data_IF_989393824027
#
_entry.id   IF_989393824027
#
_cell.length_a   1.000
_cell.length_b   1.000
_cell.length_c   1.000
_cell.angle_alpha   90.00
_cell.angle_beta   90.00
_cell.angle_gamma   90.00
#
_symmetry.space_group_name_H-M   'P 1'
#
loop_
_entity.id
_entity.type
_entity.pdbx_description
1 polymer ?
#
# COMPACT_ATOMS: atom_id res chain seq x y z
N UNK A 1 -14.60 -16.38 -10.16
CA UNK A 1 -13.07 -15.83 -10.43
C UNK A 1 -12.18 -16.55 -9.21
N UNK A 2 -11.45 -17.40 -9.47
CA UNK A 2 -10.22 -17.62 -8.15
C UNK A 2 -9.33 -16.32 -8.08
N UNK A 3 -8.17 -16.57 -6.70
CA UNK A 3 -7.62 -15.79 -7.58
C UNK A 3 -6.26 -16.02 -8.29
N UNK A 4 -6.23 -17.31 -8.53
CA UNK A 4 -5.52 -17.85 -8.98
C UNK A 4 -5.87 -17.67 -10.63
N UNK A 5 -7.25 -17.53 -11.16
CA UNK A 5 -7.12 -17.37 -12.72
C UNK A 5 -7.20 -15.76 -12.69
N UNK A 6 -7.35 -15.06 -11.26
CA UNK A 6 -7.24 -13.32 -11.81
C UNK A 6 -5.29 -13.30 -11.85
N UNK A 7 -4.24 -13.89 -11.20
CA UNK A 7 -3.16 -14.10 -11.16
C UNK A 7 -2.58 -14.78 -12.94
N UNK A 8 -3.29 -15.53 -13.12
CA UNK A 8 -3.00 -16.14 -14.78
C UNK A 8 -3.50 -14.72 -15.57
N UNK A 9 -4.39 -14.39 -15.48
CA UNK A 9 -5.20 -13.04 -16.63
C UNK A 9 -3.48 -12.11 -16.38
N UNK A 10 -3.40 -11.90 -15.26
CA UNK A 10 -2.63 -10.77 -14.78
C UNK A 10 -1.12 -11.17 -15.66
N UNK A 11 -0.42 -12.14 -15.32
CA UNK A 11 0.56 -12.69 -16.14
C UNK A 11 0.70 -13.18 -17.61
N UNK A 12 -0.31 -12.95 -18.05
CA UNK A 12 -0.82 -13.01 -19.59
C UNK A 12 -0.53 -11.60 -20.09
N UNK A 13 -0.52 -10.51 -19.65
CA UNK A 13 -1.05 -9.51 -19.85
C UNK A 13 -1.76 -8.71 -20.88
N UNK A 14 -3.07 -9.51 -19.96
CA UNK A 14 -4.73 -9.52 -21.12
C UNK A 14 -5.16 -8.61 -20.13
N UNK A 15 -4.65 -8.41 -18.78
CA UNK A 15 -5.38 -8.05 -17.47
C UNK A 15 -6.97 -6.81 -17.72
N UNK A 16 -6.32 -5.80 -18.52
CA UNK A 16 -7.09 -4.81 -19.15
C UNK A 16 -8.12 -5.10 -20.08
N UNK A 17 -8.55 -6.43 -21.00
CA UNK A 17 -9.16 -6.88 -21.58
C UNK A 17 -10.36 -7.74 -21.15
N UNK A 18 -10.26 -8.10 -19.72
CA UNK A 18 -11.05 -8.48 -18.96
C UNK A 18 -11.28 -8.06 -17.92
N UNK A 19 -10.53 -6.54 -17.26
CA UNK A 19 -11.12 -6.05 -16.17
C UNK A 19 -11.08 -4.79 -16.42
N UNK A 20 -11.50 -3.95 -15.31
CA UNK A 20 -11.44 -2.76 -15.80
C UNK A 20 -11.03 -1.59 -13.76
N UNK A 21 -10.48 -0.95 -14.29
CA UNK A 21 -10.59 0.04 -12.99
C UNK A 21 -11.53 0.10 -12.49
N UNK A 22 -11.30 -0.33 -10.61
CA UNK A 22 -12.87 0.21 -9.73
C UNK A 22 -13.52 -0.61 -9.42
N UNK A 23 -13.26 -2.31 -10.40
CA UNK A 23 -14.27 -3.50 -10.43
C UNK A 23 -13.20 -4.58 -8.99
N UNK A 24 -14.04 -5.15 -8.19
CA UNK A 24 -14.18 -5.10 -6.84
C UNK A 24 -14.16 -7.07 -6.44
N UNK A 25 -13.01 -7.40 -5.63
CA UNK A 25 -13.28 -8.86 -4.90
C UNK A 25 -13.32 -8.34 -3.71
N UNK A 26 -13.87 -9.42 -3.28
CA UNK A 26 -14.20 -9.88 -1.28
C UNK A 26 -13.05 -10.41 -0.70
N UNK A 27 -12.29 -10.50 0.16
CA UNK A 27 -11.22 -11.12 0.30
C UNK A 27 -11.48 -11.32 2.07
N UNK A 28 -11.28 -12.51 2.49
CA UNK A 28 -11.68 -12.87 4.49
C UNK A 28 -10.65 -12.75 4.72
N UNK A 29 -9.97 -11.80 5.04
CA UNK A 29 -9.31 -11.78 5.83
C UNK A 29 -8.58 -12.66 7.18
N UNK A 30 -7.27 -12.51 7.54
CA UNK A 30 -6.50 -13.62 8.40
C UNK A 30 -7.48 -12.93 9.82
N UNK A 31 -7.83 -11.53 9.80
CA UNK A 31 -8.55 -11.29 11.00
C UNK A 31 -9.67 -11.77 11.16
N UNK A 32 -10.46 -12.31 10.11
CA UNK A 32 -12.30 -12.18 10.43
C UNK A 32 -12.86 -11.47 9.92
N UNK A 33 -12.45 -10.34 8.96
CA UNK A 33 -13.30 -9.30 8.20
C UNK A 33 -13.55 -9.30 7.11
N UNK A 34 -14.61 -8.84 6.16
CA UNK A 34 -14.56 -9.26 5.03
C UNK A 34 -14.14 -7.28 4.60
N UNK A 35 -13.48 -7.85 3.37
CA UNK A 35 -12.96 -6.44 2.90
C UNK A 35 -12.86 -6.52 1.35
N UNK A 36 -13.68 -5.59 0.98
CA UNK A 36 -13.48 -4.99 -0.47
C UNK A 36 -12.55 -4.81 -1.07
N UNK A 37 -11.64 -5.61 -1.71
CA UNK A 37 -10.79 -4.92 -2.54
C UNK A 37 -10.92 -4.42 -4.31
N UNK A 38 -10.42 -3.16 -4.76
CA UNK A 38 -10.77 -2.85 -5.53
C UNK A 38 -9.91 -3.11 -6.41
N UNK A 39 -9.62 -3.09 -7.88
CA UNK A 39 -8.56 -2.87 -8.81
C UNK A 39 -8.57 -0.81 -9.40
N UNK A 40 -7.06 -0.56 -8.40
CA UNK A 40 -6.89 0.57 -8.64
C UNK A 40 -5.61 1.25 -10.22
N UNK A 41 -4.84 0.57 -10.60
CA UNK A 41 -4.55 0.36 -11.84
C UNK A 41 -3.58 -1.19 -12.07
N UNK A 42 -2.92 -0.84 -13.77
CA UNK A 42 -2.75 -1.87 -14.38
C UNK A 42 -1.57 -1.35 -14.72
N UNK A 43 -0.44 -2.20 -14.63
CA UNK A 43 0.78 -2.25 -15.18
C UNK A 43 1.71 -1.72 -14.48
N UNK A 44 1.56 -1.23 -13.38
CA UNK A 44 2.27 0.24 -12.65
C UNK A 44 3.29 0.06 -11.79
N UNK A 45 3.38 -1.00 -10.74
CA UNK A 45 4.57 -1.24 -10.38
C UNK A 45 5.50 -2.42 -10.78
N UNK A 46 6.90 -2.25 -10.20
CA UNK A 46 7.72 -3.11 -10.97
C UNK A 46 8.05 -4.38 -10.11
N UNK A 47 7.73 -5.71 -10.12
CA UNK A 47 8.38 -6.55 -9.46
C UNK A 47 9.85 -6.52 -9.20
N UNK A 48 9.84 -6.97 -8.03
CA UNK A 48 11.61 -7.40 -7.72
C UNK A 48 11.89 -7.96 -8.17
N UNK A 49 13.26 -7.78 -8.68
CA UNK A 49 14.19 -8.33 -9.24
C UNK A 49 14.89 -9.92 -8.33
N UNK A 50 15.26 -9.26 -7.21
CA UNK A 50 15.87 -10.80 -6.06
C UNK A 50 14.67 -11.34 -5.78
N UNK A 51 13.66 -10.83 -5.25
CA UNK A 51 12.42 -11.73 -4.48
C UNK A 51 11.38 -12.18 -5.63
N UNK A 52 10.97 -11.29 -6.69
CA UNK A 52 10.26 -12.04 -7.54
C UNK A 52 10.07 -12.90 -8.03
N UNK A 53 9.57 -14.27 -8.50
CA UNK A 53 9.51 -15.57 -8.73
C UNK A 53 9.19 -15.67 -10.16
N UNK A 54 8.57 -14.52 -10.69
CA UNK A 54 8.06 -14.04 -11.84
C UNK A 54 8.23 -12.92 -13.18
N UNK A 55 9.58 -12.57 -11.88
CA UNK A 55 10.08 -11.15 -12.57
C UNK A 55 10.98 -11.47 -13.88
N UNK A 56 11.31 -12.25 -14.57
CA UNK A 56 12.54 -12.48 -15.16
C UNK A 56 11.21 -12.72 -16.72
N UNK A 57 10.03 -13.50 -16.79
CA UNK A 57 9.15 -13.29 -17.92
C UNK A 57 8.51 -12.14 -17.50
N UNK A 58 8.24 -11.74 -16.48
CA UNK A 58 7.35 -10.61 -16.52
C UNK A 58 7.64 -9.74 -15.09
N UNK A 59 8.16 -8.60 -15.77
CA UNK A 59 9.07 -7.45 -14.78
C UNK A 59 8.23 -6.69 -14.26
N UNK A 60 6.78 -6.56 -14.77
CA UNK A 60 5.65 -5.76 -14.48
C UNK A 60 4.42 -6.52 -14.20
N UNK A 61 3.94 -5.72 -12.99
CA UNK A 61 2.83 -6.22 -12.19
C UNK A 61 1.56 -5.47 -13.26
N UNK A 62 0.54 -7.09 -13.53
CA UNK A 62 -0.38 -6.78 -14.30
C UNK A 62 -1.79 -6.23 -13.66
N UNK A 63 -1.64 -6.22 -12.51
CA UNK A 63 -2.92 -5.95 -11.68
C UNK A 63 -2.21 -5.07 -10.15
N UNK A 64 -2.56 -3.82 -9.98
CA UNK A 64 -2.88 -3.08 -8.78
C UNK A 64 -4.13 -3.64 -8.05
N UNK A 65 -4.22 -3.83 -6.92
CA UNK A 65 -5.05 -4.08 -5.81
C UNK A 65 -5.25 -3.22 -4.55
N UNK A 66 -6.41 -2.29 -3.98
CA UNK A 66 -5.98 -1.92 -2.82
C UNK A 66 -7.66 -1.97 -2.38
N UNK A 67 -7.64 -1.71 -0.94
CA UNK A 67 -8.73 -2.03 -0.13
C UNK A 67 -10.11 -0.78 -0.22
N UNK A 68 -11.01 -0.65 -0.99
CA UNK A 68 -12.28 -0.25 -1.08
C UNK A 68 -12.59 0.71 0.10
N UNK A 69 -13.01 -0.19 0.95
CA UNK A 69 -12.98 0.24 2.31
C UNK A 69 -11.77 -0.03 3.45
N UNK A 70 -11.92 0.74 4.35
CA UNK A 70 -10.56 0.92 5.65
C UNK A 70 -10.39 -0.59 6.21
N UNK A 71 -9.66 -1.20 6.43
CA UNK A 71 -9.24 -1.83 7.45
C UNK A 71 -10.50 -1.59 8.75
N UNK A 72 -11.27 -2.90 9.68
CA UNK A 72 -12.07 -2.68 10.95
C UNK A 72 -11.32 -1.32 11.65
N UNK A 73 -10.56 -1.61 11.93
CA UNK A 73 -9.23 -1.06 12.93
C UNK A 73 -8.31 -0.46 12.40
N UNK A 74 -8.48 0.89 13.67
CA UNK A 74 -7.43 1.72 12.75
C UNK A 74 -5.68 1.64 13.88
N UNK A 75 -4.96 2.62 13.27
CA UNK A 75 -3.44 1.76 13.60
C UNK A 75 -2.55 2.89 13.39
N UNK A 76 -1.56 2.97 14.13
CA UNK A 76 -0.17 3.80 14.68
C UNK A 76 0.80 3.80 12.89
N UNK A 77 1.01 4.31 12.81
CA UNK A 77 2.21 4.46 12.15
C UNK A 77 3.29 3.34 12.69
N UNK A 78 3.58 4.23 13.78
CA UNK A 78 4.95 3.93 14.74
C UNK A 78 4.05 3.72 16.29
N UNK A 79 3.98 3.23 16.95
CA UNK A 79 4.01 2.91 18.41
C UNK A 79 4.24 3.95 19.35
N UNK A 80 5.30 4.06 19.34
CA UNK A 80 6.13 4.89 19.92
C UNK A 80 6.83 6.56 20.00
N UNK A 81 6.74 6.46 18.39
CA UNK A 81 7.75 7.43 17.86
C UNK A 81 9.06 7.32 17.29
N UNK A 82 9.28 6.23 17.80
CA UNK A 82 11.24 6.18 17.79
C UNK A 82 11.23 5.12 16.35
N UNK A 83 11.70 6.42 15.49
CA UNK A 83 12.03 5.58 14.45
C UNK A 83 13.21 5.40 14.35
N UNK A 84 14.88 4.26 13.85
CA UNK A 84 16.10 4.27 13.36
C UNK A 84 16.03 5.02 12.45
N UNK A 85 17.29 5.91 12.68
CA UNK A 85 17.52 6.93 11.49
C UNK A 85 18.11 6.16 10.14
N UNK A 86 18.93 5.49 10.23
CA UNK A 86 19.60 4.71 9.62
C UNK A 86 19.22 3.84 8.46
N UNK A 87 17.38 3.65 8.30
CA UNK A 87 16.81 2.76 7.85
C UNK A 87 15.93 3.58 6.89
N UNK A 88 15.74 4.73 7.18
CA UNK A 88 14.58 5.70 6.27
C UNK A 88 12.95 5.43 7.02
N UNK A 89 12.33 6.54 6.63
CA UNK A 89 11.39 6.62 7.63
C UNK A 89 10.22 5.81 7.50
N UNK A 90 9.99 5.20 6.66
CA UNK A 90 8.43 4.53 6.52
C UNK A 90 9.09 3.12 6.91
N UNK A 91 10.23 2.68 6.38
CA UNK A 91 10.64 1.03 6.31
C UNK A 91 10.91 0.95 8.13
N UNK A 92 11.33 1.61 8.55
CA UNK A 92 11.17 1.47 10.30
C UNK A 92 10.10 1.44 10.95
N UNK A 93 9.36 1.86 10.43
CA UNK A 93 8.21 2.39 11.62
C UNK A 93 7.09 0.95 12.06
N UNK A 94 6.91 0.58 13.28
CA UNK A 94 5.91 -0.88 13.07
C UNK A 94 4.71 -0.64 11.90
N UNK A 95 4.22 -0.46 11.86
CA UNK A 95 2.96 -0.32 10.82
C UNK A 95 3.61 -1.57 9.09
N UNK A 96 4.79 -0.86 8.69
CA UNK A 96 5.77 -1.11 7.72
C UNK A 96 6.32 -2.67 7.95
N UNK A 97 6.82 -2.66 9.52
CA UNK A 97 7.15 -3.93 9.78
C UNK A 97 6.24 -5.04 9.98
N UNK A 98 4.96 -4.90 10.06
CA UNK A 98 3.88 -5.87 9.65
C UNK A 98 3.20 -5.98 8.41
N UNK A 99 3.64 -4.92 7.60
CA UNK A 99 3.37 -5.32 6.31
C UNK A 99 4.40 -5.69 5.56
N UNK A 100 5.45 -5.42 5.36
CA UNK A 100 6.96 -6.07 5.04
C UNK A 100 7.13 -7.56 5.37
N UNK A 101 6.66 -8.26 5.02
CA UNK A 101 7.11 -9.16 5.23
C UNK A 101 7.12 -10.21 3.63
N UNK A 102 8.57 -9.85 2.89
CA UNK A 102 8.47 -9.71 1.36
C UNK A 102 10.14 -10.23 1.51
N UNK A 103 10.77 -11.16 2.12
CA UNK A 103 11.60 -11.83 1.70
C UNK A 103 11.42 -13.26 2.33
N UNK A 104 12.12 -14.11 1.47
CA UNK A 104 12.32 -15.35 1.46
C UNK A 104 13.02 -15.98 2.58
N UNK A 105 12.39 -16.83 3.44
CA UNK A 105 11.61 -17.34 4.15
C UNK A 105 11.09 -16.95 5.17
N UNK A 106 9.41 -16.48 5.01
CA UNK A 106 9.03 -15.58 6.20
C UNK A 106 8.16 -16.12 6.82
N UNK A 107 8.48 -16.93 8.22
CA UNK A 107 7.63 -16.83 9.65
C UNK A 107 6.52 -16.08 9.18
N UNK A 108 5.42 -15.70 8.70
CA UNK A 108 4.14 -15.23 9.01
C UNK A 108 3.75 -15.47 10.25
N UNK A 109 3.92 -15.02 11.60
CA UNK A 109 3.37 -15.46 12.67
C UNK A 109 2.00 -14.81 12.64
N UNK A 110 1.26 -13.91 12.13
CA UNK A 110 0.20 -13.44 11.75
C UNK A 110 -0.04 -12.63 10.36
N UNK A 111 -0.64 -13.45 9.37
CA UNK A 111 -0.67 -12.68 8.08
C UNK A 111 -1.60 -12.37 7.98
N UNK A 112 -2.05 -11.15 7.47
CA UNK A 112 -3.16 -10.32 7.29
C UNK A 112 -3.71 -10.81 6.36
N UNK A 113 -3.16 -11.27 5.32
CA UNK A 113 -4.17 -12.29 4.19
C UNK A 113 -4.31 -13.47 4.30
N UNK A 114 -5.02 -14.20 3.58
CA UNK A 114 -5.41 -15.49 3.75
C UNK A 114 -4.41 -16.33 2.78
N UNK A 115 -3.92 -17.27 2.84
CA UNK A 115 -3.12 -18.26 2.33
C UNK A 115 -3.24 -18.33 0.79
N UNK A 116 -4.36 -18.04 0.11
CA UNK A 116 -4.93 -18.04 -1.70
C UNK A 116 -5.11 -16.59 -1.64
N UNK A 117 -4.56 -15.79 -1.21
CA UNK A 117 -3.99 -14.43 -1.67
C UNK A 117 -2.54 -14.39 -1.65
N UNK A 118 -2.27 -14.90 -0.65
CA UNK A 118 -0.90 -14.77 -0.27
C UNK A 118 0.19 -15.25 -1.30
N UNK A 119 -0.49 -15.98 -1.91
CA UNK A 119 0.35 -17.49 -2.64
C UNK A 119 0.19 -16.70 -4.06
N UNK A 120 -0.38 -15.62 -4.30
CA UNK A 120 -0.33 -14.80 -5.66
C UNK A 120 0.14 -13.52 -6.20
N UNK A 121 -0.06 -13.06 -4.85
CA UNK A 121 0.58 -11.67 -4.70
C UNK A 121 2.16 -11.36 -4.92
N UNK A 122 2.63 -10.55 -5.53
CA UNK A 122 3.92 -10.18 -6.37
C UNK A 122 4.86 -9.45 -5.28
N UNK A 123 5.96 -9.76 -5.40
CA UNK A 123 7.16 -8.91 -4.77
C UNK A 123 7.40 -7.47 -5.44
N UNK A 124 7.11 -6.63 -4.98
CA UNK A 124 7.36 -5.35 -5.53
C UNK A 124 8.88 -4.63 -5.26
N UNK A 125 8.43 -3.15 -5.76
CA UNK A 125 9.62 -2.50 -5.51
C UNK A 125 9.09 -1.62 -4.95
N UNK A 126 8.29 -0.83 -4.20
CA UNK A 126 7.94 0.49 -3.73
C UNK A 126 8.87 1.26 -3.56
N UNK A 127 8.80 2.79 -3.93
CA UNK A 127 9.86 3.96 -3.92
C UNK A 127 8.97 4.69 -2.58
N UNK A 128 10.19 5.31 -1.84
CA UNK A 128 9.75 5.38 -0.14
C UNK A 128 11.28 6.76 -0.02
N UNK A 129 10.85 7.81 0.85
CA UNK A 129 11.29 8.35 1.68
C UNK A 129 12.64 7.65 2.38
N UNK A 130 13.79 8.25 2.23
CA UNK A 130 15.01 8.09 2.73
C UNK A 130 15.69 9.05 3.28
N UNK A 131 16.54 9.44 4.54
CA UNK A 131 17.50 10.56 4.67
C UNK A 131 18.71 9.88 4.96
N UNK A 132 19.41 10.35 4.30
CA UNK A 132 21.06 10.15 4.42
C UNK A 132 21.48 11.07 5.77
N UNK A 133 22.83 9.80 6.52
CA UNK A 133 23.36 10.87 7.75
C UNK A 133 23.66 12.36 7.59
N UNK A 134 23.40 12.96 6.28
CA UNK A 134 23.48 14.50 6.17
C UNK A 134 22.29 15.18 6.08
N UNK A 135 21.21 14.24 6.65
CA UNK A 135 20.03 15.32 6.35
C UNK A 135 19.15 15.18 5.20
N UNK A 136 19.61 15.23 4.58
CA UNK A 136 19.18 15.09 2.81
C UNK A 136 18.20 14.13 2.63
N UNK A 137 17.22 14.53 2.13
CA UNK A 137 16.17 13.83 1.64
C UNK A 137 16.60 13.15 0.36
N UNK A 138 16.51 11.52 0.10
CA UNK A 138 16.41 10.57 -0.77
C UNK A 138 15.17 9.72 -1.15
N UNK A 139 15.45 9.60 -2.22
CA UNK A 139 14.26 8.23 -2.92
C UNK A 139 15.20 7.29 -2.67
N UNK A 140 14.24 6.23 -1.89
CA UNK A 140 15.09 4.99 -1.94
C UNK A 140 13.84 3.93 -1.95
N UNK A 141 14.01 2.63 -2.27
CA UNK A 141 13.09 1.62 -2.37
C UNK A 141 13.01 0.63 -1.44
N UNK A 142 12.22 -0.30 -1.39
CA UNK A 142 12.02 -1.60 -0.16
C UNK A 142 10.94 -2.73 -1.38
N UNK A 143 11.59 -3.67 -1.06
CA UNK A 143 10.86 -4.81 -1.95
C UNK A 143 9.45 -4.99 -0.46
N UNK A 144 8.28 -5.25 -1.53
CA UNK A 144 7.14 -5.87 -0.35
C UNK A 144 6.51 -6.89 -1.46
N UNK A 145 4.73 -7.35 -0.44
CA UNK A 145 3.97 -7.62 -1.44
C UNK A 145 3.03 -6.97 -1.07
N UNK A 146 2.68 -6.26 0.38
CA UNK A 146 1.65 -5.52 0.82
C UNK A 146 2.23 -4.06 1.46
N UNK A 147 1.66 -3.25 0.86
CA UNK A 147 1.70 -1.57 0.74
C UNK A 147 1.07 -1.10 1.26
N UNK A 148 1.42 0.01 1.66
CA UNK A 148 0.10 1.74 1.96
C UNK A 148 0.91 2.73 0.68
N UNK A 149 -0.27 3.49 0.07
CA UNK A 149 0.07 4.29 -0.83
C UNK A 149 0.77 5.28 -0.49
N UNK A 150 1.28 6.11 -1.44
CA UNK A 150 2.52 7.45 -1.38
C UNK A 150 1.31 8.45 -1.94
N UNK A 151 1.27 10.06 -1.24
CA UNK A 151 1.31 10.91 -1.07
C UNK A 151 0.72 10.95 -3.05
N UNK A 152 1.62 10.98 -3.89
CA UNK A 152 2.22 10.78 -5.29
C UNK A 152 1.19 9.88 -5.84
N UNK A 153 0.98 8.65 -5.14
CA UNK A 153 0.12 7.74 -6.20
C UNK A 153 -1.30 8.19 -5.86
N UNK A 154 -1.61 8.89 -4.79
CA UNK A 154 -3.28 9.30 -4.57
C UNK A 154 -3.11 10.56 -5.03
N UNK A 155 -2.78 11.29 -4.93
CA UNK A 155 -3.06 12.64 -5.44
C UNK A 155 -2.87 13.17 -7.05
N UNK A 156 -1.48 12.42 -7.66
CA UNK A 156 -1.06 12.80 -8.39
C UNK A 156 0.05 13.93 -8.31
N UNK A 157 0.32 14.21 -7.18
CA UNK A 157 1.24 15.84 -6.74
C UNK A 157 1.79 15.56 -5.65
N UNK A 158 2.87 16.19 -4.91
CA UNK A 158 3.82 16.47 -4.25
C UNK A 158 2.94 17.75 -2.83
N UNK A 159 2.24 17.47 -2.20
CA UNK A 159 1.51 18.64 -1.47
C UNK A 159 2.24 18.52 -0.19
N UNK A 160 1.98 17.49 0.71
CA UNK A 160 3.13 17.75 2.19
C UNK A 160 4.20 16.63 2.53
N UNK A 161 4.09 15.26 1.24
CA UNK A 161 5.59 14.74 1.84
C UNK A 161 6.63 15.98 1.65
N UNK A 162 8.01 14.77 1.64
CA UNK A 162 9.20 15.08 2.05
C UNK A 162 9.59 14.91 0.38
N UNK A 163 9.14 14.03 -0.40
CA UNK A 163 9.83 13.71 -1.59
C UNK A 163 8.50 12.82 -2.52
N UNK A 164 8.79 13.01 -3.62
CA UNK A 164 7.73 12.63 -4.39
C UNK A 164 8.05 11.12 -4.65
N UNK A 165 7.22 10.31 -4.20
CA UNK A 165 7.04 8.68 -4.32
C UNK A 165 6.22 7.82 -5.26
N UNK A 166 6.74 7.28 -6.31
CA UNK A 166 5.77 6.68 -7.46
C UNK A 166 5.06 7.43 -8.12
N UNK A 167 3.98 7.34 -9.07
CA UNK A 167 2.73 8.01 -9.79
C UNK A 167 1.60 7.60 -9.67
N UNK A 168 0.74 8.40 -9.95
CA UNK A 168 -0.56 8.28 -9.67
C UNK A 168 -1.21 7.48 -10.37
N UNK A 169 -2.01 6.47 -9.17
CA UNK A 169 -3.03 5.50 -9.80
C UNK A 169 -4.26 5.74 -10.88
N UNK A 170 -4.55 5.01 -11.76
CA UNK A 170 -5.96 5.91 -12.40
C UNK A 170 -7.10 5.81 -11.43
N UNK A 171 -7.24 4.89 -10.49
CA UNK A 171 -8.62 4.61 -9.33
C UNK A 171 -8.89 6.42 -8.99
N UNK A 172 -7.51 6.96 -8.84
CA UNK A 172 -7.16 8.15 -7.14
C UNK A 172 -7.51 9.29 -8.22
N UNK A 173 -7.25 9.36 -9.64
CA UNK A 173 -7.70 10.88 -10.60
C UNK A 173 -9.25 11.20 -10.03
N UNK A 174 -10.17 10.21 -9.88
CA UNK A 174 -10.93 10.49 -9.38
C UNK A 174 -11.08 10.74 -7.84
N UNK A 175 -11.54 12.22 -7.26
CA UNK A 175 -11.44 12.39 -6.05
C UNK A 175 -12.48 11.55 -4.95
N UNK A 176 -13.35 11.16 -5.02
CA UNK A 176 -14.14 10.96 -4.97
C UNK A 176 -13.79 9.31 -3.67
N UNK A 177 -13.07 8.13 -4.71
CA UNK A 177 -11.68 7.38 -4.30
C UNK A 177 -11.46 7.29 -3.06
N UNK A 178 -11.21 8.67 -3.07
CA UNK A 178 -10.11 8.95 -1.49
C UNK A 178 -10.89 9.17 -0.12
N UNK A 179 -12.22 9.65 -0.56
CA UNK A 179 -13.10 9.44 0.85
C UNK A 179 -13.57 7.90 1.31
N UNK A 180 -12.96 7.25 2.02
CA UNK A 180 -13.25 5.65 2.29
C UNK A 180 -13.84 5.63 3.83
N UNK A 181 -14.48 4.61 4.24
CA UNK A 181 -14.90 4.35 5.44
C UNK A 181 -14.59 3.27 5.90
N UNK A 182 -14.71 3.08 7.44
CA UNK A 182 -14.29 2.30 8.03
C UNK A 182 -15.09 0.49 7.45
N UNK A 183 -14.43 -0.63 7.31
CA UNK A 183 -15.32 -1.89 7.17
C UNK A 183 -16.08 -2.49 8.32
N UNK A 184 -15.72 -1.36 9.98
CA UNK A 184 -16.40 -2.37 11.26
C UNK A 184 -18.26 -2.24 10.75
N UNK A 185 -18.99 -2.08 9.77
CA UNK A 185 -20.53 -2.07 9.49
C UNK A 185 -20.47 -0.13 10.32
N UNK A 186 -19.93 0.65 11.09
CA UNK A 186 -20.15 2.02 11.31
C UNK A 186 -20.24 2.69 10.00
N UNK A 187 -19.95 2.24 9.14
CA UNK A 187 -20.03 3.10 7.74
C UNK A 187 -19.43 4.82 7.86
N UNK A 188 -18.27 4.87 9.05
CA UNK A 188 -18.07 6.27 9.18
C UNK A 188 -16.95 6.30 7.97
N UNK A 189 -16.55 7.76 7.55
CA UNK A 189 -15.13 8.07 7.46
C UNK A 189 -14.83 8.00 7.70
N UNK A 190 -13.35 7.94 8.31
CA UNK A 190 -12.60 8.09 8.19
C UNK A 190 -10.95 8.81 7.22
N UNK A 191 -9.70 9.42 8.06
CA UNK A 191 -8.70 9.66 7.28
C UNK A 191 -7.97 8.51 7.24
N UNK A 192 -6.68 8.06 6.50
CA UNK A 192 -6.25 7.09 6.55
C UNK A 192 -4.97 6.94 6.51
N UNK A 193 -4.01 6.09 6.32
CA UNK A 193 -2.40 6.47 6.51
C UNK A 193 -1.81 6.78 4.97
N UNK A 194 -0.85 7.51 4.67
CA UNK A 194 0.29 7.58 3.42
C UNK A 194 1.04 6.82 4.01
N UNK A 195 2.17 6.33 3.06
CA UNK A 195 3.27 5.65 3.52
C UNK A 195 4.36 7.08 3.33
N UNK A 196 3.98 8.06 3.01
CA UNK A 196 5.08 9.58 2.49
C UNK A 196 5.08 10.26 3.94
N UNK A 197 6.36 10.28 4.40
CA UNK A 197 7.19 11.32 5.41
C UNK A 197 6.69 13.05 5.17
N UNK A 198 5.66 13.18 5.96
CA UNK A 198 5.83 14.61 5.73
C UNK A 198 6.72 15.68 6.17
N UNK A 199 7.88 15.17 6.62
CA UNK A 199 8.76 16.13 6.99
C UNK A 199 9.15 16.75 8.48
N UNK A 200 9.64 17.48 8.95
CA UNK A 200 9.36 17.61 10.56
C UNK A 200 9.27 16.31 11.48
N UNK A 201 9.50 16.40 12.67
CA UNK A 201 9.70 15.51 13.66
C UNK A 201 8.20 14.44 13.61
N UNK A 202 8.47 13.23 13.23
CA UNK A 202 7.53 12.22 13.12
C UNK A 202 5.64 12.35 12.56
N UNK A 203 5.63 13.08 11.32
CA UNK A 203 4.75 12.92 10.74
C UNK A 203 4.77 12.10 9.24
N UNK A 204 3.50 11.58 8.85
CA UNK A 204 3.33 10.90 7.72
C UNK A 204 1.82 11.64 6.97
N UNK A 205 2.20 11.56 6.16
CA UNK A 205 0.85 11.72 5.19
C UNK A 205 0.00 11.23 5.56
N UNK A 206 -1.41 11.34 4.83
CA UNK A 206 -3.05 11.38 5.26
C UNK A 206 -3.51 11.71 4.31
N UNK A 207 -4.54 10.64 3.74
CA UNK A 207 -5.86 11.22 3.76
C UNK A 207 -6.89 11.74 4.25
N UNK A 208 -7.33 13.14 4.52
CA UNK A 208 -8.14 13.50 5.54
C UNK A 208 -9.60 12.72 5.37
N UNK A 209 -10.74 13.05 6.12
CA UNK A 209 -11.86 12.36 5.71
C UNK A 209 -12.71 13.40 4.51
N UNK A 210 -12.23 14.36 4.51
CA UNK A 210 -12.96 15.06 3.04
C UNK A 210 -12.15 14.74 1.96
N UNK A 211 -11.08 13.59 1.83
CA UNK A 211 -10.30 13.56 0.65
C UNK A 211 -9.13 14.20 0.41
N UNK A 212 -8.84 14.99 1.78
CA UNK A 212 -7.68 15.63 0.99
C UNK A 212 -6.17 15.44 1.59
N UNK A 213 -5.35 15.62 0.86
CA UNK A 213 -4.32 15.85 1.62
C UNK A 213 -4.03 16.37 2.94
N UNK A 214 -3.11 15.83 3.85
CA UNK A 214 -3.03 16.43 5.36
C UNK A 214 -1.93 15.32 5.63
N UNK A 215 -1.63 15.72 7.00
CA UNK A 215 -0.67 15.13 7.88
C UNK A 215 -1.08 14.81 8.98
N UNK A 216 -0.74 13.86 9.61
CA UNK A 216 -0.62 12.88 11.10
C UNK A 216 0.36 12.75 12.08
N UNK A 217 0.38 13.07 12.99
CA UNK A 217 1.75 12.33 13.92
C UNK A 217 1.74 10.67 13.90
N UNK A 218 2.65 9.87 13.83
CA UNK A 218 2.89 8.73 13.47
C UNK A 218 2.69 7.87 14.74
N UNK A 219 2.05 8.55 16.09
CA UNK A 219 1.47 7.85 16.87
C UNK A 219 0.03 7.91 17.31
N UNK A 220 -0.33 8.99 16.25
CA UNK A 220 -2.11 9.17 16.27
C UNK A 220 -2.52 7.66 15.43
N UNK A 221 -3.73 7.19 15.83
CA UNK A 221 -4.49 6.28 15.01
C UNK A 221 -5.38 6.62 13.64
N UNK A 222 -4.95 6.28 12.43
CA UNK A 222 -5.60 6.30 11.10
C UNK A 222 -6.49 5.41 10.92
N UNK A 223 -7.11 4.98 9.56
CA UNK A 223 -7.19 4.24 8.90
C UNK A 223 -6.32 3.47 8.16
N UNK A 224 -6.58 2.07 7.96
CA UNK A 224 -5.40 1.56 6.79
C UNK A 224 -6.14 1.30 5.88
N UNK A 225 -5.57 2.14 4.30
CA UNK A 225 -5.77 1.42 2.94
C UNK A 225 -4.59 0.22 2.63
N UNK A 226 -5.25 -0.75 2.49
CA UNK A 226 -4.05 -1.69 2.50
C UNK A 226 -3.56 -1.94 1.01
N UNK A 227 -2.96 -2.16 0.31
CA UNK A 227 -2.53 -2.29 -1.27
C UNK A 227 -1.69 -3.44 -1.38
N UNK A 228 -2.10 -4.06 -2.64
CA UNK A 228 -0.70 -5.41 -2.97
C UNK A 228 -1.45 -5.49 -4.58
N UNK A 229 -0.02 -6.14 -5.29
CA UNK A 229 -0.23 -6.14 -6.64
C UNK A 229 -0.07 -8.19 -7.01
N UNK A 230 -0.85 -8.44 -8.45
CA UNK A 230 -1.28 -9.67 -8.94
C UNK A 230 -0.24 -9.68 -10.16
#
# INVERSE_FOLDING_TARGET
>A
MSWSEISEISLSGTAQDVFSVGDTKDIQMATGETVAFEIIGFNHENADVMYDDHYDEHPICGITFASKKLMSSRYRMDEDGQYEYENGFYYATDLSQKLWRGGPPINIEDPMFPEEVLNVMRVIHIERYRELNTGAPQLGSMACNAFILSEQEVFGTRTNAGISEGTQYERFTNSEARIKRLANGSGAVSSWWLRSYAGGSSQFCIVDQNGQSSTANMTSEQGLCLAFCV
#
